data_IF_580619176915
#
_entry.id   IF_580619176915
#
_cell.length_a   1.000
_cell.length_b   1.000
_cell.length_c   1.000
_cell.angle_alpha   90.00
_cell.angle_beta   90.00
_cell.angle_gamma   90.00
#
_symmetry.space_group_name_H-M   'P 1'
#
loop_
_entity.id
_entity.type
_entity.pdbx_description
1 polymer ?
2 polymer ?
3 polymer ?
4 polymer ?
5 non-polymer ?
6 non-polymer ?
7 non-polymer ?
8 non-polymer ?
9 non-polymer ?
10 water ?
#
loop_
_entity_poly.entity_id
_entity_poly.type
_entity_poly.pdbx_seq_one_letter_code
_entity_poly.pdbx_strand_id
2 'polydeoxyribonucleotide' '(DC)(DG)(DG)(DC)(DC)(DT)(DA)(DC)(DG)' ?
3 'polydeoxyribonucleotide' '(DC)(DG)(DT)(DA)(8OG)' ?
4 'polydeoxyribonucleotide' '(DG)(DC)(DC)(DG)' ?
#
# COMPACT_ATOMS: atom_id res chain seq x y z
N UNK A 11 11.39 -25.00 -6.34
CA UNK A 11 11.48 -24.66 -4.92
C UNK A 11 10.65 -23.39 -4.66
N UNK A 12 11.21 -22.22 -4.94
CA UNK A 12 10.55 -20.94 -4.68
C UNK A 12 9.28 -20.79 -5.52
N UNK A 13 8.11 -20.69 -4.89
CA UNK A 13 6.86 -20.55 -5.65
C UNK A 13 6.84 -19.26 -6.45
N UNK A 14 6.04 -19.26 -7.51
CA UNK A 14 6.05 -18.15 -8.45
C UNK A 14 5.18 -16.97 -8.00
N UNK A 15 4.15 -17.22 -7.20
CA UNK A 15 3.28 -16.17 -6.72
C UNK A 15 3.69 -15.72 -5.32
N UNK A 16 3.65 -14.41 -5.07
CA UNK A 16 4.11 -13.96 -3.75
C UNK A 16 3.22 -14.45 -2.61
N UNK A 17 1.97 -14.78 -2.89
CA UNK A 17 1.04 -15.23 -1.86
C UNK A 17 1.26 -16.68 -1.46
N UNK A 18 2.22 -17.36 -2.09
CA UNK A 18 2.54 -18.75 -1.82
C UNK A 18 3.75 -18.92 -0.93
N UNK A 19 4.34 -17.84 -0.47
CA UNK A 19 5.57 -17.93 0.29
C UNK A 19 5.58 -16.85 1.35
N UNK A 20 6.19 -17.12 2.50
CA UNK A 20 6.33 -16.09 3.51
C UNK A 20 7.37 -15.05 3.11
N UNK A 21 7.02 -13.79 3.36
CA UNK A 21 7.98 -12.70 3.18
C UNK A 21 8.00 -11.91 4.48
N UNK A 22 9.06 -12.00 5.25
CA UNK A 22 9.16 -11.25 6.51
C UNK A 22 9.50 -9.78 6.27
N UNK A 23 9.37 -8.99 7.35
CA UNK A 23 9.66 -7.56 7.23
C UNK A 23 11.16 -7.32 7.06
N UNK A 24 11.97 -8.04 7.82
CA UNK A 24 13.43 -7.97 7.73
C UNK A 24 13.90 -9.09 6.83
N UNK A 25 14.70 -8.77 5.82
CA UNK A 25 15.19 -9.84 4.98
C UNK A 25 16.66 -9.61 4.66
N UNK A 26 17.20 -10.40 3.72
CA UNK A 26 18.64 -10.52 3.59
C UNK A 26 19.22 -9.99 2.29
N UNK A 27 18.44 -9.28 1.48
CA UNK A 27 18.90 -8.88 0.16
C UNK A 27 18.46 -7.47 -0.19
N UNK A 28 18.55 -6.55 0.77
CA UNK A 28 18.03 -5.20 0.60
C UNK A 28 18.70 -4.47 -0.54
N UNK A 29 20.02 -4.60 -0.66
CA UNK A 29 20.74 -3.90 -1.71
C UNK A 29 20.23 -4.28 -3.09
N UNK A 30 20.04 -5.58 -3.32
CA UNK A 30 19.56 -6.04 -4.61
C UNK A 30 18.10 -5.67 -4.83
N UNK A 31 17.26 -5.88 -3.82
CA UNK A 31 15.85 -5.56 -3.98
C UNK A 31 15.63 -4.06 -4.20
N UNK A 32 16.39 -3.21 -3.51
CA UNK A 32 16.21 -1.77 -3.69
C UNK A 32 16.53 -1.34 -5.12
N UNK A 33 17.57 -1.93 -5.71
CA UNK A 33 17.94 -1.62 -7.08
C UNK A 33 16.84 -2.03 -8.04
N UNK A 34 16.33 -3.25 -7.88
CA UNK A 34 15.25 -3.68 -8.77
C UNK A 34 14.00 -2.82 -8.57
N UNK A 35 13.73 -2.36 -7.35
CA UNK A 35 12.56 -1.50 -7.13
C UNK A 35 12.74 -0.12 -7.75
N UNK A 36 13.96 0.39 -7.86
CA UNK A 36 14.19 1.61 -8.62
C UNK A 36 13.77 1.40 -10.08
N UNK A 37 14.21 0.31 -10.69
CA UNK A 37 13.82 0.04 -12.08
C UNK A 37 12.31 -0.13 -12.21
N UNK A 38 11.68 -0.74 -11.21
CA UNK A 38 10.23 -0.90 -11.25
C UNK A 38 9.54 0.46 -11.24
N UNK A 39 9.96 1.33 -10.31
CA UNK A 39 9.40 2.68 -10.22
C UNK A 39 9.59 3.43 -11.53
N UNK A 40 10.80 3.36 -12.11
CA UNK A 40 11.07 4.01 -13.38
C UNK A 40 10.18 3.46 -14.50
N UNK A 41 9.97 2.14 -14.51
CA UNK A 41 9.06 1.57 -15.50
C UNK A 41 7.67 2.18 -15.37
N UNK A 42 7.18 2.32 -14.14
CA UNK A 42 5.90 2.96 -13.93
C UNK A 42 5.86 4.37 -14.46
N UNK A 43 6.93 5.14 -14.21
CA UNK A 43 6.98 6.52 -14.69
C UNK A 43 6.94 6.60 -16.20
N UNK A 44 7.39 5.55 -16.90
CA UNK A 44 7.34 5.52 -18.36
C UNK A 44 6.09 4.79 -18.87
N UNK A 45 5.17 4.44 -17.98
CA UNK A 45 3.89 3.89 -18.36
C UNK A 45 3.88 2.42 -18.67
N UNK A 46 4.85 1.65 -18.18
CA UNK A 46 4.84 0.19 -18.40
C UNK A 46 4.57 -0.52 -17.09
N UNK A 47 3.29 -0.78 -16.83
CA UNK A 47 2.92 -1.53 -15.65
C UNK A 47 3.45 -2.95 -15.71
N UNK A 48 3.60 -3.52 -16.90
CA UNK A 48 4.11 -4.89 -16.99
C UNK A 48 5.55 -5.00 -16.51
N UNK A 49 6.43 -4.14 -17.01
CA UNK A 49 7.80 -4.12 -16.51
C UNK A 49 7.88 -3.77 -15.03
N UNK A 50 7.06 -2.82 -14.58
CA UNK A 50 6.99 -2.52 -13.16
C UNK A 50 6.69 -3.79 -12.36
N UNK A 51 5.71 -4.56 -12.82
CA UNK A 51 5.32 -5.75 -12.08
C UNK A 51 6.43 -6.78 -12.07
N UNK A 52 7.08 -7.03 -13.22
CA UNK A 52 8.17 -8.00 -13.21
C UNK A 52 9.28 -7.59 -12.25
N UNK A 53 9.72 -6.34 -12.29
CA UNK A 53 10.80 -5.92 -11.41
C UNK A 53 10.37 -5.99 -9.95
N UNK A 54 9.12 -5.63 -9.65
CA UNK A 54 8.62 -5.77 -8.28
C UNK A 54 8.60 -7.23 -7.86
N UNK A 55 8.14 -8.12 -8.74
CA UNK A 55 8.07 -9.54 -8.41
C UNK A 55 9.46 -10.11 -8.19
N UNK A 56 10.44 -9.70 -9.01
CA UNK A 56 11.80 -10.16 -8.84
C UNK A 56 12.38 -9.69 -7.51
N UNK A 57 12.18 -8.39 -7.19
CA UNK A 57 12.61 -7.86 -5.90
C UNK A 57 12.01 -8.66 -4.76
N UNK A 58 10.73 -9.01 -4.89
CA UNK A 58 10.01 -9.73 -3.84
C UNK A 58 10.55 -11.14 -3.64
N UNK A 59 10.92 -11.81 -4.72
CA UNK A 59 11.55 -13.14 -4.63
C UNK A 59 12.79 -13.07 -3.73
N UNK A 60 13.59 -12.00 -3.91
CA UNK A 60 14.82 -11.85 -3.12
C UNK A 60 14.50 -11.63 -1.65
N UNK A 61 13.40 -10.95 -1.34
CA UNK A 61 12.99 -10.74 0.05
C UNK A 61 12.56 -12.03 0.73
N UNK A 62 12.19 -13.06 -0.02
CA UNK A 62 11.75 -14.31 0.56
C UNK A 62 12.88 -15.30 0.72
N UNK A 63 14.05 -15.01 0.19
CA UNK A 63 15.14 -15.97 0.31
C UNK A 63 15.69 -15.98 1.74
N UNK A 64 16.24 -17.13 2.16
CA UNK A 64 16.67 -17.27 3.55
C UNK A 64 18.03 -16.67 3.84
N UNK A 65 18.80 -16.33 2.81
CA UNK A 65 20.16 -15.87 3.01
C UNK A 65 20.51 -14.83 1.96
N UNK A 66 21.60 -14.08 2.17
CA UNK A 66 22.09 -13.19 1.11
C UNK A 66 22.50 -13.96 -0.13
N UNK A 67 22.11 -13.42 -1.29
CA UNK A 67 22.65 -13.84 -2.57
C UNK A 67 24.06 -13.26 -2.70
N UNK A 68 25.03 -14.13 -2.92
CA UNK A 68 26.42 -13.72 -3.06
C UNK A 68 27.00 -14.05 -4.42
N UNK A 69 26.35 -14.92 -5.20
CA UNK A 69 26.88 -15.34 -6.48
C UNK A 69 25.71 -15.49 -7.45
N UNK A 70 25.96 -15.19 -8.73
CA UNK A 70 24.87 -15.19 -9.69
C UNK A 70 24.25 -16.58 -9.79
N UNK A 71 25.06 -17.63 -9.56
CA UNK A 71 24.55 -18.99 -9.57
C UNK A 71 23.30 -19.16 -8.70
N UNK A 72 23.19 -18.39 -7.62
CA UNK A 72 22.08 -18.57 -6.69
C UNK A 72 20.76 -18.08 -7.25
N UNK A 73 20.75 -17.46 -8.43
CA UNK A 73 19.49 -17.07 -9.03
C UNK A 73 18.88 -18.14 -9.91
N UNK A 74 19.65 -19.16 -10.28
CA UNK A 74 19.18 -20.09 -11.29
C UNK A 74 17.87 -20.72 -10.84
N UNK A 75 16.90 -20.72 -11.73
CA UNK A 75 15.64 -21.32 -11.45
C UNK A 75 14.67 -20.44 -10.70
N UNK A 76 15.08 -19.27 -10.24
CA UNK A 76 14.14 -18.44 -9.50
C UNK A 76 13.12 -17.81 -10.44
N UNK A 77 11.85 -17.79 -10.05
CA UNK A 77 10.84 -17.14 -10.89
C UNK A 77 11.07 -15.64 -10.99
N UNK A 78 10.71 -15.09 -12.13
CA UNK A 78 10.78 -13.68 -12.49
C UNK A 78 12.18 -13.14 -12.64
N UNK A 79 13.20 -14.01 -12.67
CA UNK A 79 14.56 -13.62 -13.04
C UNK A 79 14.84 -14.08 -14.45
N UNK A 80 14.96 -13.11 -15.34
CA UNK A 80 15.39 -13.39 -16.66
C UNK A 80 16.66 -12.63 -16.98
N UNK A 81 16.84 -12.35 -18.26
CA UNK A 81 18.10 -11.75 -18.65
C UNK A 81 18.31 -10.38 -17.99
N UNK A 82 17.26 -9.56 -17.93
CA UNK A 82 17.45 -8.20 -17.47
C UNK A 82 17.70 -8.15 -15.96
N UNK A 83 16.82 -8.76 -15.18
CA UNK A 83 16.98 -8.72 -13.72
C UNK A 83 18.24 -9.44 -13.29
N UNK A 84 18.62 -10.51 -13.99
CA UNK A 84 19.83 -11.22 -13.63
C UNK A 84 21.06 -10.36 -13.87
N UNK A 85 21.07 -9.58 -14.96
CA UNK A 85 22.22 -8.73 -15.26
C UNK A 85 22.36 -7.63 -14.22
N UNK A 86 21.24 -7.08 -13.74
CA UNK A 86 21.29 -6.09 -12.68
C UNK A 86 21.95 -6.67 -11.45
N UNK A 87 21.49 -7.85 -11.03
CA UNK A 87 22.10 -8.50 -9.87
C UNK A 87 23.58 -8.79 -10.13
N UNK A 88 23.92 -9.30 -11.32
CA UNK A 88 25.33 -9.61 -11.59
C UNK A 88 26.20 -8.37 -11.46
N UNK A 89 25.74 -7.24 -12.00
CA UNK A 89 26.55 -6.04 -11.91
C UNK A 89 26.70 -5.60 -10.45
N UNK A 90 25.63 -5.72 -9.66
CA UNK A 90 25.73 -5.33 -8.26
C UNK A 90 26.69 -6.25 -7.53
N UNK A 91 26.66 -7.53 -7.83
CA UNK A 91 27.57 -8.43 -7.13
C UNK A 91 29.01 -8.19 -7.56
N UNK A 92 29.22 -7.95 -8.86
CA UNK A 92 30.57 -7.86 -9.38
C UNK A 92 31.20 -6.51 -9.13
N UNK A 93 30.39 -5.45 -9.03
CA UNK A 93 30.89 -4.08 -9.01
C UNK A 93 30.32 -3.21 -7.88
N UNK A 94 29.25 -3.62 -7.21
CA UNK A 94 28.63 -2.82 -6.17
C UNK A 94 27.65 -1.79 -6.68
N UNK A 95 27.58 -1.60 -8.00
CA UNK A 95 26.60 -0.69 -8.58
C UNK A 95 26.17 -1.24 -9.94
N UNK A 96 25.00 -0.82 -10.34
CA UNK A 96 24.44 -1.16 -11.64
C UNK A 96 24.34 0.14 -12.42
N UNK A 97 25.04 0.20 -13.57
CA UNK A 97 25.06 1.43 -14.34
C UNK A 97 23.66 1.94 -14.66
N UNK A 98 22.76 1.04 -15.08
CA UNK A 98 21.40 1.47 -15.44
C UNK A 98 20.68 2.08 -14.25
N UNK A 99 20.79 1.44 -13.10
CA UNK A 99 20.15 1.94 -11.88
C UNK A 99 20.72 3.31 -11.53
N UNK A 100 22.04 3.50 -11.63
CA UNK A 100 22.60 4.79 -11.28
C UNK A 100 22.16 5.87 -12.27
N UNK A 101 22.08 5.51 -13.55
CA UNK A 101 21.64 6.47 -14.55
C UNK A 101 20.21 6.89 -14.28
N UNK A 102 19.34 5.96 -13.87
CA UNK A 102 17.96 6.32 -13.56
C UNK A 102 17.92 7.21 -12.33
N UNK A 103 18.60 6.79 -11.24
CA UNK A 103 18.65 7.56 -10.01
C UNK A 103 18.97 9.03 -10.24
N UNK A 104 19.99 9.29 -11.03
CA UNK A 104 20.50 10.64 -11.19
C UNK A 104 19.75 11.43 -12.23
N UNK A 105 18.77 10.84 -12.90
CA UNK A 105 18.14 11.55 -13.99
C UNK A 105 17.12 12.57 -13.48
N UNK A 106 17.07 13.70 -14.17
CA UNK A 106 16.09 14.74 -13.83
C UNK A 106 14.67 14.19 -13.90
N UNK A 107 14.39 13.37 -14.91
CA UNK A 107 13.05 12.80 -15.08
C UNK A 107 12.66 11.95 -13.89
N UNK A 108 13.50 11.00 -13.52
CA UNK A 108 13.17 10.15 -12.38
C UNK A 108 12.98 10.99 -11.12
N UNK A 109 13.90 11.92 -10.86
CA UNK A 109 13.84 12.68 -9.62
C UNK A 109 12.58 13.52 -9.54
N UNK A 110 12.20 14.15 -10.65
CA UNK A 110 11.02 15.00 -10.65
C UNK A 110 9.76 14.15 -10.59
N UNK A 111 9.73 13.04 -11.32
CA UNK A 111 8.55 12.19 -11.26
C UNK A 111 8.36 11.64 -9.86
N UNK A 112 9.46 11.27 -9.19
CA UNK A 112 9.34 10.80 -7.82
C UNK A 112 8.79 11.89 -6.90
N UNK A 113 9.31 13.11 -7.06
CA UNK A 113 8.87 14.24 -6.25
C UNK A 113 7.38 14.51 -6.43
N UNK A 114 6.92 14.54 -7.68
CA UNK A 114 5.52 14.89 -7.94
C UNK A 114 4.57 13.76 -7.54
N UNK A 115 4.91 12.50 -7.86
CA UNK A 115 3.98 11.42 -7.57
C UNK A 115 3.88 11.14 -6.08
N UNK A 116 4.87 11.56 -5.29
CA UNK A 116 4.74 11.41 -3.83
C UNK A 116 3.71 12.36 -3.25
N UNK A 117 3.26 13.34 -4.01
CA UNK A 117 2.21 14.23 -3.52
C UNK A 117 0.88 13.50 -3.51
N UNK A 118 0.15 13.63 -2.41
CA UNK A 118 -1.21 13.10 -2.33
C UNK A 118 -2.09 13.82 -3.33
N UNK A 119 -2.69 13.05 -4.24
CA UNK A 119 -3.50 13.61 -5.30
C UNK A 119 -2.85 13.63 -6.67
N UNK A 120 -1.57 13.29 -6.76
CA UNK A 120 -0.82 13.31 -8.00
C UNK A 120 -0.35 11.89 -8.31
N UNK A 121 -0.73 11.36 -9.47
CA UNK A 121 -0.17 10.14 -9.98
C UNK A 121 0.73 10.34 -11.18
N UNK A 122 1.11 9.22 -11.81
CA UNK A 122 2.08 9.27 -12.91
C UNK A 122 1.58 10.14 -14.06
N UNK A 123 0.32 9.95 -14.48
CA UNK A 123 -0.15 10.71 -15.63
C UNK A 123 -0.12 12.21 -15.35
N UNK A 124 -0.52 12.62 -14.14
CA UNK A 124 -0.49 14.05 -13.83
C UNK A 124 0.94 14.55 -13.75
N UNK A 125 1.79 13.80 -13.04
CA UNK A 125 3.19 14.19 -12.93
C UNK A 125 3.85 14.31 -14.30
N UNK A 126 3.54 13.38 -15.21
CA UNK A 126 4.16 13.41 -16.53
C UNK A 126 3.73 14.62 -17.33
N UNK A 127 2.46 15.00 -17.22
CA UNK A 127 2.00 16.18 -17.92
C UNK A 127 2.74 17.42 -17.40
N UNK A 128 2.83 17.55 -16.08
CA UNK A 128 3.55 18.68 -15.51
C UNK A 128 5.03 18.66 -15.91
N UNK A 129 5.67 17.49 -15.91
CA UNK A 129 7.05 17.38 -16.36
C UNK A 129 7.19 17.91 -17.78
N UNK A 130 6.30 17.46 -18.67
CA UNK A 130 6.36 17.87 -20.07
C UNK A 130 6.12 19.36 -20.22
N UNK A 131 5.41 20.00 -19.28
CA UNK A 131 5.18 21.43 -19.32
C UNK A 131 6.34 22.23 -18.73
N UNK A 132 7.39 21.55 -18.27
CA UNK A 132 8.57 22.20 -17.76
C UNK A 132 8.60 22.37 -16.25
N UNK A 133 7.61 21.87 -15.54
CA UNK A 133 7.61 22.06 -14.09
C UNK A 133 8.56 21.06 -13.45
N UNK A 134 9.26 21.50 -12.40
CA UNK A 134 10.28 20.69 -11.77
C UNK A 134 10.25 20.67 -10.24
N UNK A 135 9.68 21.69 -9.58
CA UNK A 135 9.75 21.77 -8.13
C UNK A 135 8.36 21.92 -7.53
N UNK A 136 8.28 21.70 -6.23
CA UNK A 136 7.02 21.95 -5.52
C UNK A 136 6.63 23.43 -5.58
N UNK A 137 7.58 24.35 -5.51
CA UNK A 137 7.25 25.77 -5.65
C UNK A 137 6.71 26.10 -7.04
N UNK A 138 7.20 25.41 -8.09
CA UNK A 138 6.62 25.57 -9.41
C UNK A 138 5.12 25.27 -9.39
N UNK A 139 4.73 24.19 -8.70
CA UNK A 139 3.31 23.85 -8.68
C UNK A 139 2.54 24.89 -7.88
N UNK A 140 3.08 25.31 -6.74
CA UNK A 140 2.41 26.30 -5.90
C UNK A 140 2.18 27.61 -6.65
N UNK A 141 3.08 27.96 -7.57
CA UNK A 141 2.91 29.20 -8.31
C UNK A 141 1.77 29.14 -9.34
N UNK A 142 1.15 27.98 -9.53
CA UNK A 142 0.10 27.80 -10.54
C UNK A 142 -1.10 27.07 -9.93
N UNK A 143 -1.72 27.66 -8.90
CA UNK A 143 -2.78 26.95 -8.15
C UNK A 143 -4.02 26.56 -8.95
N UNK A 144 -4.33 27.24 -10.04
CA UNK A 144 -5.52 26.89 -10.80
C UNK A 144 -5.38 25.54 -11.48
N UNK A 145 -4.16 25.05 -11.64
CA UNK A 145 -4.00 23.74 -12.24
C UNK A 145 -4.11 22.60 -11.24
N UNK A 146 -4.57 22.85 -10.00
CA UNK A 146 -4.63 21.84 -8.96
C UNK A 146 -6.05 21.53 -8.51
N UNK A 147 -6.34 20.24 -8.33
CA UNK A 147 -7.57 19.87 -7.66
C UNK A 147 -7.52 20.21 -6.18
N UNK A 148 -8.68 20.16 -5.52
CA UNK A 148 -8.71 20.36 -4.08
C UNK A 148 -7.85 19.32 -3.36
N UNK A 149 -7.91 18.06 -3.80
CA UNK A 149 -7.06 17.03 -3.21
C UNK A 149 -5.58 17.35 -3.33
N UNK A 150 -5.15 17.78 -4.53
CA UNK A 150 -3.75 18.13 -4.75
C UNK A 150 -3.36 19.34 -3.91
N UNK A 151 -4.27 20.30 -3.76
CA UNK A 151 -3.95 21.47 -2.94
C UNK A 151 -3.68 21.06 -1.52
N UNK A 152 -4.49 20.15 -0.99
CA UNK A 152 -4.27 19.61 0.35
C UNK A 152 -2.97 18.84 0.44
N UNK A 153 -2.69 17.99 -0.56
CA UNK A 153 -1.44 17.26 -0.56
C UNK A 153 -0.22 18.18 -0.56
N UNK A 154 -0.27 19.24 -1.35
CA UNK A 154 0.84 20.19 -1.40
C UNK A 154 0.95 21.00 -0.12
N UNK A 155 -0.20 21.40 0.43
CA UNK A 155 -0.17 22.25 1.62
C UNK A 155 0.47 21.51 2.79
N UNK A 156 0.24 20.21 2.89
CA UNK A 156 0.68 19.41 4.02
C UNK A 156 1.85 18.52 3.64
N UNK A 157 2.53 18.84 2.53
CA UNK A 157 3.53 17.91 2.00
C UNK A 157 4.67 17.65 2.99
N UNK A 158 5.17 18.69 3.66
CA UNK A 158 6.30 18.47 4.57
C UNK A 158 5.91 17.52 5.69
N UNK A 159 4.77 17.77 6.34
CA UNK A 159 4.33 16.85 7.40
C UNK A 159 4.11 15.44 6.87
N UNK A 160 3.47 15.30 5.69
CA UNK A 160 3.18 13.98 5.13
C UNK A 160 4.44 13.24 4.69
N UNK A 161 5.56 13.94 4.57
CA UNK A 161 6.83 13.30 4.27
C UNK A 161 7.57 12.84 5.50
N UNK A 162 7.07 13.15 6.71
CA UNK A 162 7.62 12.72 8.00
C UNK A 162 7.08 11.33 8.32
N UNK A 163 7.92 10.32 8.60
CA UNK A 163 7.37 9.00 8.94
C UNK A 163 6.37 9.07 10.08
N UNK A 164 5.28 8.32 9.92
CA UNK A 164 4.33 8.11 11.00
C UNK A 164 4.89 7.03 11.90
N UNK A 165 4.85 7.27 13.21
CA UNK A 165 5.38 6.36 14.22
C UNK A 165 4.27 5.63 14.97
N UNK A 166 4.65 4.61 15.73
CA UNK A 166 3.65 3.89 16.50
C UNK A 166 2.95 4.76 17.53
N UNK A 167 3.66 5.70 18.15
CA UNK A 167 3.01 6.59 19.11
C UNK A 167 1.89 7.38 18.43
N UNK A 168 2.11 7.77 17.16
CA UNK A 168 1.08 8.45 16.39
C UNK A 168 -0.09 7.52 16.12
N UNK A 169 0.20 6.27 15.72
CA UNK A 169 -0.85 5.29 15.49
C UNK A 169 -1.72 5.14 16.73
N UNK A 170 -1.09 5.00 17.89
CA UNK A 170 -1.85 4.75 19.11
C UNK A 170 -2.74 5.95 19.45
N UNK A 171 -2.24 7.16 19.24
CA UNK A 171 -3.05 8.35 19.51
C UNK A 171 -4.21 8.45 18.55
N UNK A 172 -3.94 8.16 17.27
CA UNK A 172 -5.00 8.23 16.27
C UNK A 172 -6.04 7.16 16.51
N UNK A 173 -5.61 5.94 16.90
CA UNK A 173 -6.61 4.90 17.12
C UNK A 173 -7.57 5.31 18.24
N UNK A 174 -7.05 5.97 19.28
CA UNK A 174 -7.91 6.40 20.38
C UNK A 174 -8.95 7.40 19.91
N UNK A 175 -8.55 8.40 19.09
CA UNK A 175 -9.54 9.39 18.71
C UNK A 175 -10.52 8.80 17.68
N UNK A 176 -10.07 7.88 16.83
CA UNK A 176 -11.00 7.24 15.91
C UNK A 176 -11.96 6.34 16.68
N UNK A 177 -11.46 5.60 17.67
CA UNK A 177 -12.37 4.78 18.48
C UNK A 177 -13.40 5.63 19.20
N UNK A 178 -12.98 6.78 19.71
CA UNK A 178 -13.89 7.68 20.40
C UNK A 178 -15.01 8.13 19.48
N UNK A 179 -14.65 8.56 18.28
CA UNK A 179 -15.67 9.04 17.36
C UNK A 179 -16.57 7.92 16.87
N UNK A 180 -16.00 6.75 16.59
CA UNK A 180 -16.79 5.61 16.14
C UNK A 180 -17.79 5.19 17.22
N UNK A 181 -17.34 5.12 18.47
CA UNK A 181 -18.23 4.76 19.56
C UNK A 181 -19.33 5.78 19.80
N UNK A 182 -19.05 7.06 19.55
CA UNK A 182 -20.06 8.10 19.62
C UNK A 182 -21.07 7.96 18.47
N UNK A 183 -20.60 7.54 17.31
CA UNK A 183 -21.46 7.42 16.14
C UNK A 183 -22.32 6.16 16.16
N UNK A 184 -21.81 5.06 16.73
CA UNK A 184 -22.58 3.81 16.68
C UNK A 184 -22.11 2.89 17.78
N UNK A 185 -22.89 2.69 18.85
CA UNK A 185 -22.42 1.82 19.92
C UNK A 185 -22.20 0.42 19.38
N UNK A 186 -21.10 -0.20 19.81
CA UNK A 186 -20.75 -1.54 19.45
C UNK A 186 -19.87 -1.64 18.23
N UNK A 187 -19.65 -0.55 17.52
CA UNK A 187 -18.81 -0.60 16.33
C UNK A 187 -17.37 -0.69 16.76
N UNK A 188 -16.56 -1.32 15.91
CA UNK A 188 -15.19 -1.63 16.23
C UNK A 188 -14.25 -0.99 15.23
N UNK A 189 -13.01 -0.80 15.68
CA UNK A 189 -11.93 -0.23 14.89
C UNK A 189 -10.75 -1.18 14.89
N UNK A 190 -10.27 -1.53 13.70
CA UNK A 190 -9.14 -2.44 13.53
C UNK A 190 -8.04 -1.74 12.76
N UNK A 191 -6.83 -1.71 13.33
CA UNK A 191 -5.67 -1.21 12.61
C UNK A 191 -5.29 -2.18 11.50
N UNK A 192 -5.16 -1.64 10.28
CA UNK A 192 -4.75 -2.44 9.13
C UNK A 192 -3.49 -1.88 8.50
N UNK A 193 -3.31 -2.11 7.19
CA UNK A 193 -2.11 -1.56 6.51
C UNK A 193 -0.80 -2.09 7.08
N UNK A 194 0.26 -1.35 6.77
CA UNK A 194 1.59 -1.81 7.12
C UNK A 194 1.81 -2.00 8.60
N UNK A 195 1.17 -1.19 9.44
CA UNK A 195 1.35 -1.36 10.86
C UNK A 195 0.81 -2.71 11.33
N UNK A 196 -0.23 -3.23 10.68
CA UNK A 196 -0.71 -4.56 11.07
C UNK A 196 0.29 -5.64 10.66
N UNK A 197 1.10 -5.39 9.61
CA UNK A 197 2.14 -6.33 9.19
C UNK A 197 3.42 -6.22 10.01
N UNK A 198 3.47 -5.32 10.98
CA UNK A 198 4.58 -5.18 11.88
C UNK A 198 5.51 -4.04 11.58
N UNK A 199 5.22 -3.22 10.56
CA UNK A 199 6.08 -2.07 10.29
C UNK A 199 6.09 -1.15 11.49
N UNK A 200 7.25 -0.56 11.74
CA UNK A 200 7.42 0.40 12.80
C UNK A 200 7.10 1.81 12.35
N UNK A 201 7.05 2.04 11.05
CA UNK A 201 6.75 3.35 10.49
C UNK A 201 5.87 3.19 9.26
N UNK A 202 5.34 4.31 8.80
CA UNK A 202 4.44 4.27 7.66
C UNK A 202 4.26 5.65 7.07
N UNK A 203 3.62 5.69 5.88
CA UNK A 203 3.23 6.95 5.24
C UNK A 203 1.84 7.38 5.66
N UNK A 204 1.11 6.53 6.37
CA UNK A 204 -0.24 6.86 6.82
C UNK A 204 -0.64 5.80 7.84
N UNK A 205 -1.86 5.94 8.34
CA UNK A 205 -2.47 4.95 9.22
C UNK A 205 -3.78 4.52 8.59
N UNK A 206 -4.00 3.21 8.51
CA UNK A 206 -5.19 2.65 7.90
C UNK A 206 -6.05 1.98 8.96
N UNK A 207 -7.38 2.24 8.94
CA UNK A 207 -8.30 1.68 9.91
C UNK A 207 -9.51 1.09 9.19
N UNK A 208 -9.99 -0.04 9.69
CA UNK A 208 -11.18 -0.72 9.17
C UNK A 208 -12.21 -0.79 10.29
N UNK A 209 -13.43 -0.37 9.98
CA UNK A 209 -14.49 -0.14 10.94
C UNK A 209 -15.66 -1.04 10.56
N UNK A 210 -16.24 -1.73 11.53
CA UNK A 210 -17.41 -2.55 11.27
C UNK A 210 -18.30 -2.58 12.51
N UNK A 211 -19.38 -3.36 12.44
CA UNK A 211 -20.29 -3.57 13.54
C UNK A 211 -20.72 -5.02 13.48
N UNK A 212 -20.81 -5.71 14.61
CA UNK A 212 -21.14 -7.14 14.53
C UNK A 212 -22.52 -7.46 13.99
N UNK A 213 -23.45 -6.50 13.94
CA UNK A 213 -24.80 -6.76 13.44
C UNK A 213 -24.88 -6.23 12.02
N UNK A 214 -24.99 -7.13 11.06
CA UNK A 214 -25.02 -6.79 9.65
C UNK A 214 -26.04 -5.70 9.38
N UNK A 215 -25.61 -4.64 8.69
CA UNK A 215 -26.47 -3.54 8.32
C UNK A 215 -26.42 -2.36 9.27
N UNK A 216 -25.97 -2.57 10.50
CA UNK A 216 -25.97 -1.45 11.43
C UNK A 216 -24.96 -0.39 11.01
N UNK A 217 -23.96 -0.77 10.23
CA UNK A 217 -22.91 0.16 9.83
C UNK A 217 -23.31 1.03 8.65
N UNK A 218 -24.50 0.85 8.10
CA UNK A 218 -24.93 1.73 7.03
C UNK A 218 -24.93 3.18 7.50
N UNK A 219 -24.33 4.05 6.70
CA UNK A 219 -24.33 5.47 7.04
C UNK A 219 -23.30 5.87 8.06
N UNK A 220 -22.42 4.97 8.45
CA UNK A 220 -21.56 5.25 9.60
C UNK A 220 -20.47 6.25 9.26
N UNK A 221 -19.86 6.14 8.08
CA UNK A 221 -18.63 6.91 7.90
C UNK A 221 -18.94 8.40 7.89
N UNK A 222 -20.03 8.89 7.27
CA UNK A 222 -20.32 10.32 7.40
C UNK A 222 -20.52 10.74 8.86
N UNK A 223 -21.10 9.90 9.70
CA UNK A 223 -21.28 10.29 11.08
C UNK A 223 -19.96 10.36 11.81
N UNK A 224 -19.05 9.42 11.53
CA UNK A 224 -17.72 9.45 12.13
C UNK A 224 -16.98 10.72 11.69
N UNK A 225 -17.05 11.05 10.40
CA UNK A 225 -16.33 12.22 9.89
C UNK A 225 -16.87 13.50 10.53
N UNK A 226 -18.19 13.60 10.68
CA UNK A 226 -18.71 14.80 11.32
C UNK A 226 -18.19 14.94 12.74
N UNK A 227 -18.11 13.83 13.48
CA UNK A 227 -17.68 13.86 14.87
C UNK A 227 -16.18 14.19 14.98
N UNK A 228 -15.38 13.68 14.05
CA UNK A 228 -13.98 14.07 14.05
C UNK A 228 -13.81 15.54 13.66
N UNK A 229 -14.56 15.99 12.66
CA UNK A 229 -14.43 17.38 12.26
C UNK A 229 -14.80 18.30 13.41
N UNK A 230 -15.82 17.93 14.18
CA UNK A 230 -16.25 18.83 15.26
C UNK A 230 -15.23 18.90 16.38
N UNK A 231 -14.39 17.88 16.55
CA UNK A 231 -13.29 17.93 17.49
C UNK A 231 -12.07 18.64 16.91
N UNK A 232 -12.19 19.21 15.71
CA UNK A 232 -11.08 19.89 15.06
C UNK A 232 -9.99 18.99 14.53
N UNK A 233 -10.28 17.72 14.32
CA UNK A 233 -9.24 16.75 13.98
C UNK A 233 -9.01 16.60 12.49
N UNK A 234 -9.84 17.20 11.62
CA UNK A 234 -9.77 16.94 10.18
C UNK A 234 -9.29 18.18 9.45
N UNK A 235 -8.20 18.03 8.69
CA UNK A 235 -7.72 19.08 7.80
C UNK A 235 -8.25 18.92 6.39
N UNK A 236 -8.42 17.69 5.93
CA UNK A 236 -8.91 17.41 4.58
C UNK A 236 -9.70 16.11 4.58
N UNK A 237 -10.84 16.11 3.88
CA UNK A 237 -11.47 14.87 3.43
C UNK A 237 -12.36 15.11 2.20
N UNK A 238 -12.94 14.00 1.72
CA UNK A 238 -13.80 13.83 0.52
C UNK A 238 -12.88 13.85 -0.69
N UNK A 258 -23.27 9.32 0.15
CA UNK A 258 -22.95 8.04 0.80
C UNK A 258 -21.51 7.63 0.51
N UNK A 259 -20.73 7.22 1.51
CA UNK A 259 -19.39 6.74 1.18
C UNK A 259 -18.91 5.73 2.23
N UNK A 260 -17.95 4.91 1.80
CA UNK A 260 -17.39 3.86 2.65
C UNK A 260 -15.88 3.86 2.75
N UNK A 261 -15.17 4.74 2.02
CA UNK A 261 -13.74 4.92 2.17
C UNK A 261 -13.50 6.41 2.26
N UNK A 262 -12.70 6.84 3.23
CA UNK A 262 -12.39 8.25 3.38
C UNK A 262 -10.89 8.41 3.52
N UNK A 263 -10.25 9.10 2.53
CA UNK A 263 -8.81 9.31 2.48
C UNK A 263 -8.60 10.68 3.06
N UNK A 264 -8.20 10.73 4.33
CA UNK A 264 -8.24 11.92 5.16
C UNK A 264 -6.83 12.46 5.43
N UNK A 265 -6.76 13.72 5.87
CA UNK A 265 -5.60 14.27 6.53
C UNK A 265 -6.08 14.76 7.89
N UNK A 266 -5.49 14.25 8.95
CA UNK A 266 -5.86 14.61 10.32
C UNK A 266 -4.90 15.64 10.87
N UNK A 267 -5.42 16.51 11.74
CA UNK A 267 -4.63 17.45 12.54
C UNK A 267 -4.37 16.73 13.86
N UNK A 268 -3.22 16.06 13.93
CA UNK A 268 -2.86 15.27 15.11
C UNK A 268 -2.18 16.12 16.17
N UNK A 269 -2.75 16.25 17.38
CA UNK A 269 -2.09 17.04 18.41
C UNK A 269 -0.73 16.45 18.73
N UNK A 270 0.22 17.34 18.95
CA UNK A 270 1.54 17.02 19.48
C UNK A 270 1.80 17.95 20.65
N UNK A 271 2.86 17.70 21.42
CA UNK A 271 3.21 18.63 22.50
C UNK A 271 3.34 20.07 22.05
N UNK A 272 2.45 20.94 22.51
CA UNK A 272 2.48 22.34 22.16
C UNK A 272 2.11 22.67 20.73
N UNK A 273 1.66 21.70 19.95
CA UNK A 273 1.48 21.91 18.52
C UNK A 273 0.71 20.79 17.84
N UNK A 274 0.95 20.58 16.56
CA UNK A 274 0.23 19.56 15.81
C UNK A 274 0.98 19.25 14.53
N UNK A 275 0.66 18.09 13.95
CA UNK A 275 1.17 17.72 12.64
C UNK A 275 0.09 17.04 11.84
N UNK A 276 0.15 17.24 10.52
CA UNK A 276 -0.75 16.57 9.60
C UNK A 276 -0.33 15.12 9.40
N UNK A 277 -1.32 14.22 9.41
CA UNK A 277 -1.11 12.80 9.19
C UNK A 277 -2.19 12.26 8.28
N UNK A 278 -1.78 11.50 7.27
CA UNK A 278 -2.73 10.81 6.41
C UNK A 278 -3.34 9.64 7.15
N UNK A 279 -4.67 9.55 7.09
CA UNK A 279 -5.42 8.45 7.69
C UNK A 279 -6.44 7.98 6.68
N UNK A 280 -6.51 6.66 6.47
CA UNK A 280 -7.56 6.06 5.66
C UNK A 280 -8.57 5.38 6.57
N UNK A 281 -9.85 5.71 6.41
CA UNK A 281 -10.94 5.11 7.19
C UNK A 281 -11.83 4.35 6.21
N UNK A 282 -12.10 3.11 6.51
CA UNK A 282 -12.89 2.23 5.66
C UNK A 282 -13.95 1.57 6.52
N UNK A 283 -15.18 1.52 6.03
CA UNK A 283 -16.27 0.81 6.69
C UNK A 283 -16.64 -0.40 5.84
N UNK A 284 -16.86 -1.53 6.49
CA UNK A 284 -17.34 -2.73 5.83
C UNK A 284 -18.42 -3.37 6.68
N UNK A 285 -19.43 -3.98 6.07
CA UNK A 285 -20.34 -4.84 6.84
C UNK A 285 -19.60 -6.08 7.34
N UNK A 286 -20.10 -6.66 8.43
CA UNK A 286 -19.31 -7.74 9.04
C UNK A 286 -19.20 -8.94 8.11
N UNK A 287 -20.18 -9.18 7.23
CA UNK A 287 -20.07 -10.26 6.24
C UNK A 287 -18.83 -10.11 5.37
N UNK A 288 -18.40 -8.87 5.11
CA UNK A 288 -17.27 -8.58 4.25
C UNK A 288 -15.98 -8.37 5.04
N UNK A 289 -16.07 -8.33 6.37
CA UNK A 289 -14.91 -7.91 7.15
C UNK A 289 -13.66 -8.75 6.90
N UNK A 290 -13.70 -10.08 6.81
CA UNK A 290 -12.44 -10.81 6.56
C UNK A 290 -11.82 -10.46 5.24
N UNK A 291 -12.65 -10.20 4.21
CA UNK A 291 -12.13 -9.83 2.91
C UNK A 291 -11.56 -8.43 2.92
N UNK A 292 -12.19 -7.52 3.65
CA UNK A 292 -11.64 -6.19 3.75
C UNK A 292 -10.37 -6.18 4.58
N UNK A 293 -10.35 -6.95 5.66
CA UNK A 293 -9.15 -7.03 6.48
C UNK A 293 -7.99 -7.56 5.68
N UNK A 294 -8.23 -8.62 4.92
CA UNK A 294 -7.18 -9.18 4.09
C UNK A 294 -6.69 -8.17 3.06
N UNK A 295 -7.60 -7.53 2.34
CA UNK A 295 -7.20 -6.58 1.32
C UNK A 295 -6.43 -5.40 1.89
N UNK A 296 -6.96 -4.79 2.96
CA UNK A 296 -6.37 -3.58 3.53
C UNK A 296 -5.11 -3.86 4.35
N UNK A 297 -4.80 -5.12 4.67
CA UNK A 297 -3.55 -5.42 5.35
C UNK A 297 -2.38 -5.57 4.38
N UNK A 298 -2.63 -5.86 3.09
CA UNK A 298 -1.52 -5.83 2.14
C UNK A 298 -0.56 -6.99 2.32
N UNK A 299 0.70 -6.79 1.89
CA UNK A 299 1.16 -5.63 1.14
C UNK A 299 0.46 -5.45 -0.18
N UNK A 300 0.70 -4.32 -0.85
CA UNK A 300 0.08 -4.09 -2.14
C UNK A 300 0.39 -5.21 -3.12
N UNK A 301 1.67 -5.58 -3.24
CA UNK A 301 2.05 -6.67 -4.15
C UNK A 301 1.46 -8.00 -3.70
N UNK A 302 1.45 -8.27 -2.39
CA UNK A 302 0.87 -9.52 -1.91
C UNK A 302 -0.58 -9.65 -2.38
N UNK A 303 -1.36 -8.56 -2.27
CA UNK A 303 -2.79 -8.64 -2.59
C UNK A 303 -3.03 -8.74 -4.10
N UNK A 304 -2.25 -8.01 -4.91
CA UNK A 304 -2.37 -8.18 -6.36
C UNK A 304 -2.03 -9.61 -6.76
N UNK A 305 -1.00 -10.18 -6.15
CA UNK A 305 -0.62 -11.56 -6.45
C UNK A 305 -1.68 -12.55 -5.98
N UNK A 306 -2.27 -12.31 -4.81
CA UNK A 306 -3.35 -13.16 -4.31
C UNK A 306 -4.57 -13.12 -5.22
N UNK A 307 -4.95 -11.93 -5.69
CA UNK A 307 -6.07 -11.81 -6.61
C UNK A 307 -5.76 -12.45 -7.95
N UNK A 308 -4.52 -12.29 -8.43
CA UNK A 308 -4.10 -12.96 -9.66
C UNK A 308 -4.15 -14.47 -9.51
N UNK A 309 -3.63 -14.98 -8.39
CA UNK A 309 -3.65 -16.41 -8.11
C UNK A 309 -5.08 -16.93 -8.07
N UNK A 310 -5.95 -16.21 -7.36
CA UNK A 310 -7.34 -16.61 -7.22
C UNK A 310 -7.99 -16.82 -8.58
N UNK A 311 -7.84 -15.84 -9.46
CA UNK A 311 -8.53 -15.93 -10.73
C UNK A 311 -7.84 -16.91 -11.68
N UNK A 312 -6.52 -16.79 -11.81
CA UNK A 312 -5.80 -17.55 -12.83
C UNK A 312 -5.62 -19.01 -12.44
N UNK A 313 -5.41 -19.28 -11.15
CA UNK A 313 -5.20 -20.67 -10.74
C UNK A 313 -6.45 -21.35 -10.20
N UNK A 314 -7.38 -20.62 -9.58
CA UNK A 314 -8.52 -21.23 -8.95
C UNK A 314 -9.83 -20.86 -9.63
N UNK A 315 -9.83 -19.91 -10.56
CA UNK A 315 -11.07 -19.57 -11.22
C UNK A 315 -12.04 -18.78 -10.39
N UNK A 316 -11.56 -18.14 -9.32
CA UNK A 316 -12.41 -17.43 -8.38
C UNK A 316 -12.01 -15.96 -8.39
N UNK A 317 -12.98 -15.07 -8.17
CA UNK A 317 -12.71 -13.64 -8.27
C UNK A 317 -12.68 -13.02 -6.88
N UNK A 318 -11.55 -12.44 -6.51
CA UNK A 318 -11.31 -11.92 -5.16
C UNK A 318 -11.23 -10.41 -5.16
N UNK A 319 -11.91 -9.78 -4.21
CA UNK A 319 -11.66 -8.37 -3.92
C UNK A 319 -11.88 -8.15 -2.43
N UNK A 320 -11.93 -6.88 -2.02
CA UNK A 320 -12.06 -6.57 -0.60
C UNK A 320 -13.51 -6.70 -0.10
N UNK A 321 -14.43 -7.11 -0.96
CA UNK A 321 -15.82 -7.38 -0.62
C UNK A 321 -16.12 -8.87 -0.49
N UNK A 322 -15.39 -9.75 -1.17
CA UNK A 322 -15.75 -11.15 -1.20
C UNK A 322 -14.90 -11.95 -2.17
N UNK A 323 -15.29 -13.23 -2.29
CA UNK A 323 -14.66 -14.21 -3.17
C UNK A 323 -15.77 -14.90 -3.94
N UNK A 324 -15.82 -14.68 -5.23
CA UNK A 324 -16.95 -15.05 -6.07
C UNK A 324 -16.59 -16.21 -6.96
N UNK A 325 -17.47 -17.22 -7.01
CA UNK A 325 -17.38 -18.32 -7.96
C UNK A 325 -18.25 -17.98 -9.15
N UNK A 326 -17.69 -17.60 -10.30
CA UNK A 326 -18.50 -17.05 -11.40
C UNK A 326 -19.34 -18.10 -12.11
N UNK A 327 -19.07 -19.38 -11.88
CA UNK A 327 -19.85 -20.43 -12.51
C UNK A 327 -21.05 -20.86 -11.66
N UNK A 328 -20.89 -20.98 -10.33
CA UNK A 328 -22.05 -21.17 -9.45
C UNK A 328 -22.77 -19.86 -9.16
N UNK A 329 -22.10 -18.71 -9.39
CA UNK A 329 -22.67 -17.40 -9.11
C UNK A 329 -22.94 -17.22 -7.61
N UNK A 330 -21.97 -17.63 -6.79
CA UNK A 330 -22.10 -17.57 -5.36
C UNK A 330 -20.86 -16.98 -4.73
N UNK A 331 -21.07 -16.44 -3.55
CA UNK A 331 -20.00 -15.86 -2.77
C UNK A 331 -19.62 -16.78 -1.62
N UNK A 332 -18.31 -16.90 -1.40
CA UNK A 332 -17.81 -17.71 -0.30
C UNK A 332 -18.03 -16.98 1.03
N UNK A 333 -18.66 -17.66 1.99
CA UNK A 333 -18.87 -17.08 3.31
C UNK A 333 -17.62 -17.35 4.14
N UNK A 334 -16.96 -16.29 4.58
CA UNK A 334 -15.73 -16.43 5.34
C UNK A 334 -15.94 -15.82 6.72
N UNK A 335 -15.42 -16.48 7.75
CA UNK A 335 -15.43 -15.92 9.09
C UNK A 335 -14.07 -15.35 9.49
N UNK A 336 -13.03 -15.62 8.71
CA UNK A 336 -11.69 -15.22 9.08
C UNK A 336 -10.84 -15.14 7.82
N UNK A 337 -9.68 -14.49 7.95
CA UNK A 337 -8.69 -14.57 6.87
C UNK A 337 -8.26 -15.99 6.58
N UNK A 338 -8.07 -16.79 7.64
CA UNK A 338 -7.71 -18.20 7.49
C UNK A 338 -8.67 -18.91 6.54
N UNK A 339 -9.98 -18.66 6.69
CA UNK A 339 -10.97 -19.31 5.83
C UNK A 339 -10.70 -18.99 4.35
N UNK A 340 -10.33 -17.73 4.06
CA UNK A 340 -10.08 -17.33 2.67
C UNK A 340 -8.87 -18.06 2.11
N UNK A 341 -7.76 -18.08 2.86
CA UNK A 341 -6.59 -18.81 2.39
C UNK A 341 -6.97 -20.27 2.12
N UNK A 342 -7.75 -20.86 3.02
CA UNK A 342 -8.10 -22.26 2.85
C UNK A 342 -8.96 -22.48 1.61
N UNK A 343 -9.95 -21.60 1.36
CA UNK A 343 -10.79 -21.70 0.16
C UNK A 343 -9.91 -21.74 -1.09
N UNK A 344 -8.84 -20.92 -1.09
CA UNK A 344 -7.96 -20.76 -2.24
C UNK A 344 -6.88 -21.83 -2.31
N UNK A 345 -6.87 -22.77 -1.36
CA UNK A 345 -5.85 -23.80 -1.38
C UNK A 345 -4.46 -23.34 -1.03
N UNK A 346 -4.33 -22.30 -0.21
CA UNK A 346 -3.06 -21.71 0.16
C UNK A 346 -2.77 -21.93 1.63
N UNK A 347 -1.51 -22.21 1.97
CA UNK A 347 -1.12 -22.19 3.36
C UNK A 347 -1.33 -20.80 3.94
N UNK A 348 -1.91 -20.74 5.13
CA UNK A 348 -2.15 -19.47 5.78
C UNK A 348 -0.82 -18.77 6.08
N UNK A 349 -0.79 -17.45 5.86
CA UNK A 349 0.31 -16.60 6.23
C UNK A 349 -0.18 -15.50 7.16
N UNK A 350 0.41 -15.33 8.33
CA UNK A 350 -0.01 -14.20 9.20
C UNK A 350 0.43 -12.89 8.59
N UNK A 351 -0.11 -11.76 9.04
CA UNK A 351 0.21 -10.46 8.42
C UNK A 351 1.69 -10.16 8.33
N UNK A 352 2.46 -10.56 9.33
CA UNK A 352 3.88 -10.25 9.34
C UNK A 352 4.66 -11.05 8.31
N UNK A 353 4.04 -12.00 7.62
CA UNK A 353 4.66 -12.73 6.55
C UNK A 353 4.09 -12.36 5.19
N UNK A 354 3.38 -11.23 5.09
CA UNK A 354 2.77 -10.78 3.85
C UNK A 354 3.49 -9.55 3.30
N UNK A 355 4.77 -9.39 3.63
CA UNK A 355 5.54 -8.19 3.29
C UNK A 355 6.20 -8.34 1.94
N UNK A 356 5.41 -8.76 0.96
CA UNK A 356 5.91 -9.00 -0.37
C UNK A 356 6.23 -7.69 -1.04
X LIG E 1 -0.80 2.48 4.96
X LIG F 1 -19.06 -1.57 -0.98
X LIG G 1 31.29 -6.29 -15.28
X LIG H 1 15.54 -14.36 7.79
X LIG I 1 16.20 -5.70 -21.18
X LIG J 1 0.57 10.52 -5.36
X LIG K 1 2.48 2.35 3.94
X LIG K 1 3.25 2.94 2.77
X LIG K 1 1.22 3.20 4.21
X LIG K 1 3.41 2.27 5.12
X LIG K 1 2.11 0.80 3.59
X LIG K 1 0.67 0.02 3.50
X LIG K 1 0.82 -1.46 3.36
X LIG K 1 -0.40 0.47 4.45
X LIG K 1 0.19 0.57 2.10
X LIG K 1 -1.10 1.61 1.97
X LIG K 1 -0.90 2.31 0.68
X LIG K 1 -1.67 2.49 3.09
X LIG K 1 -2.28 0.61 1.68
X LIG K 1 -3.16 -0.03 2.61
X LIG K 1 -3.41 -1.44 2.12
X LIG K 1 -4.15 -1.43 0.86
X LIG K 1 -2.11 -2.14 1.76
X LIG K 1 -1.62 -2.69 2.97
X LIG K 1 -2.58 -3.16 0.72
X LIG K 1 -3.69 -2.42 -0.03
X LIG K 1 -3.25 -1.81 -1.29
X LIG K 1 -2.22 -0.84 -1.43
X LIG K 1 -2.10 -0.61 -2.78
X LIG K 1 -3.00 -1.43 -3.43
X LIG K 1 -3.26 -1.62 -4.81
X LIG K 1 -2.73 -1.06 -5.77
X LIG K 1 -4.23 -2.60 -5.02
X LIG K 1 -4.89 -3.29 -4.01
X LIG K 1 -5.81 -4.19 -4.36
X LIG K 1 -4.65 -3.14 -2.72
X LIG K 1 -3.70 -2.21 -2.52
X LIG K 1 -1.57 -0.32 -0.55
X LIG L 1 1.25 -1.20 3.17
X LIG L 1 0.93 0.22 3.44
X LIG L 1 0.06 0.59 4.63
X LIG L 1 0.71 1.00 2.17
X LIG L 1 2.30 0.83 3.94
X LIG L 1 2.39 2.45 4.01
X LIG L 1 0.96 2.99 4.22
X LIG L 1 2.96 2.79 2.64
X LIG L 1 3.44 2.57 5.08
X LIG M 1 -7.80 -2.82 -0.22
X LIG M 1 -8.00 -3.97 -1.01
X LIG M 1 -7.58 -1.56 -1.04
X LIG M 1 -8.70 -1.42 -1.85
X LIG N 1 -11.45 -4.27 -3.83
X LIG N 1 -12.82 -4.05 -3.41
X LIG N 1 -10.19 -3.44 -3.40
X LIG O 1 -13.90 -7.06 14.56
X LIG O 1 -15.08 -6.39 14.91
X LIG O 1 -14.25 -8.40 13.94
X LIG O 1 -15.56 -8.42 13.43
X LIG P 1 -20.43 -9.08 -1.74
X LIG P 1 -20.37 -8.04 -2.70
X LIG P 1 -21.85 -9.64 -1.61
X LIG Q 1 11.21 0.56 9.26
X LIG Q 1 9.70 -0.43 9.09
X LIG Q 1 8.63 0.55 8.96
X LIG Q 1 9.74 -1.28 7.90
X LIG Q 1 9.61 -1.22 10.30
X LIG R 1 3.63 -8.78 -26.35
X LIG S 1 0.15 1.17 0.08
X LIG T 1 -3.58 4.13 3.42
X LIG U 1 7.61 -5.84 -22.95
#
# INVERSE_FOLDING_TARGET
GSAAAPLSPAWMPAYACQRPTPLTHHNTGLSEALEILAEAAGFEGSEGRLLTFCRAASVLKALPSPVTTLSQLQGLPHFGEHSSRVVQELLEHGVCEEVERVRRSERYQTMKLFTQIFGVGVKTADRWYREGLRTLDDLREQPQKLTQQQKAGLQHHQDLSTPVLRSDVDALQQVVEEAVGQALPGATVTLTGGFRRGKLQGHDVDFLITHPKEGQEAGLLPRVMCRLQDQGLILYHQHQHSCCESPTRLAQQSHMDAFERSFCIFRLPQPGSWKAVRVDLVVAPVSQFPFALLGWTGSDLFQRELRRFSRKEKGLWLNSHGLFDPEQKTFFQAASEEDIFRHLGLEYLPPEQRNA
MN MN
MN MN
MN MN
MN MN
MN MN
MN MN
8DG PG O1G O2G O3G O3B PB O1B O2B O3A PA O1A O2A O5' C5' C4' O4' C3' O3' C2' C1' N9 C8 N7 C5 C6 O6 N1 C2 N2 N3 C4 O8
PPV O11 P1 O21 O31 OPP P2 O12 O22 O32
EDO C1 O1 C2 O2
EDO C1 O1 C2
EDO C1 O1 C2 O2
EDO C1 O1 C2
EPE C10 S O1S O2S O3S
MN MN
MN MN
MN MN
MN MN
#
